data_IF_256202808502
#
_entry.id   IF_256202808502
#
_cell.length_a   1.000
_cell.length_b   1.000
_cell.length_c   1.000
_cell.angle_alpha   90.00
_cell.angle_beta   90.00
_cell.angle_gamma   90.00
#
_symmetry.space_group_name_H-M   'P 1'
#
loop_
_entity.id
_entity.type
_entity.pdbx_description
1 polymer ?
#
# COMPACT_ATOMS: atom_id res chain seq x y z
N UNK A 1 9.55 -11.10 1.97
CA UNK A 1 9.15 -10.04 3.29
C UNK A 1 7.50 -9.38 2.23
N UNK A 2 6.64 -8.85 3.10
CA UNK A 2 5.41 -8.65 3.16
C UNK A 2 5.80 -6.83 2.69
N UNK A 3 4.87 -6.44 1.59
CA UNK A 3 5.12 -5.17 1.06
C UNK A 3 4.32 -4.31 2.28
N UNK A 4 5.20 -3.15 2.53
CA UNK A 4 4.85 -2.37 3.36
C UNK A 4 3.99 -0.38 2.76
N UNK A 5 3.46 0.11 3.21
CA UNK A 5 3.65 1.23 2.81
C UNK A 5 4.01 2.63 4.03
N UNK A 6 5.14 3.45 3.78
CA UNK A 6 4.84 4.43 4.72
C UNK A 6 4.51 5.31 4.91
N UNK A 7 3.86 5.79 5.91
CA UNK A 7 3.20 7.12 5.88
C UNK A 7 4.20 8.27 6.15
N UNK A 8 3.68 9.04 5.03
CA UNK A 8 5.01 10.67 5.09
C UNK A 8 3.94 11.48 5.60
N UNK A 9 4.72 12.63 5.67
CA UNK A 9 3.78 14.31 6.02
C UNK A 9 4.79 15.26 6.39
N UNK A 10 4.20 16.53 6.32
CA UNK A 10 5.04 17.78 6.85
C UNK A 10 4.63 17.86 8.79
N UNK A 11 5.15 18.43 9.44
CA UNK A 11 4.94 18.33 10.84
C UNK A 11 3.50 19.06 11.06
N UNK A 12 2.38 18.71 11.76
CA UNK A 12 1.05 19.31 12.18
C UNK A 12 0.34 19.17 10.98
N UNK A 13 0.21 17.87 10.20
CA UNK A 13 -0.84 17.70 8.99
C UNK A 13 -1.72 16.99 9.41
N UNK A 14 -1.98 16.01 10.57
CA UNK A 14 -2.20 14.68 10.65
C UNK A 14 -2.09 13.16 10.73
N UNK A 15 -0.49 13.46 10.57
CA UNK A 15 0.10 12.32 10.07
C UNK A 15 -0.13 11.20 11.21
N UNK A 16 0.57 11.62 12.43
CA UNK A 16 0.90 10.74 13.86
C UNK A 16 -0.63 10.50 14.71
N UNK A 17 -1.76 11.23 14.17
CA UNK A 17 -3.37 11.10 14.49
C UNK A 17 -3.75 10.03 13.93
N UNK A 18 -3.41 9.93 12.68
CA UNK A 18 -3.67 9.19 11.52
C UNK A 18 -3.11 7.60 11.86
N UNK A 19 -1.73 7.59 12.02
CA UNK A 19 -1.46 6.92 12.58
C UNK A 19 -1.67 5.95 13.57
N UNK A 20 -2.12 6.65 15.03
CA UNK A 20 -2.76 6.60 16.24
C UNK A 20 -3.67 5.55 15.65
N UNK A 21 -4.50 6.23 14.61
CA UNK A 21 -5.95 5.13 14.00
C UNK A 21 -5.87 4.24 13.94
N UNK A 22 -4.44 4.16 12.91
CA UNK A 22 -3.95 2.50 12.72
C UNK A 22 -3.75 1.92 13.89
N UNK A 23 -3.14 2.07 14.56
CA UNK A 23 -2.17 1.31 15.83
C UNK A 23 -3.49 0.51 16.89
N UNK A 24 -4.54 1.54 16.80
CA UNK A 24 -5.93 1.33 17.59
C UNK A 24 -6.30 0.19 17.04
N UNK A 25 -6.80 0.35 15.62
CA UNK A 25 -7.34 -0.47 14.93
C UNK A 25 -6.91 -1.35 14.60
N UNK A 26 -5.68 -1.54 15.06
CA UNK A 26 -4.60 -2.63 14.77
C UNK A 26 -4.54 -3.59 15.66
N UNK A 27 -4.53 -3.35 17.20
CA UNK A 27 -4.39 -3.86 18.50
C UNK A 27 -5.16 -5.18 18.73
N UNK A 28 -6.55 -5.28 17.65
CA UNK A 28 -7.04 -6.83 17.86
C UNK A 28 -6.24 -7.70 16.75
N UNK A 29 -5.24 -7.30 16.20
CA UNK A 29 -4.44 -7.82 14.72
C UNK A 29 -3.22 -8.35 15.29
N UNK A 30 -2.71 -7.75 16.52
CA UNK A 30 -1.58 -7.99 17.32
C UNK A 30 -1.51 -8.87 18.19
N UNK A 31 -2.84 -10.04 18.10
CA UNK A 31 -2.97 -11.34 18.65
C UNK A 31 -2.57 -12.61 17.83
N UNK A 32 -1.86 -12.32 16.33
CA UNK A 32 -1.33 -12.94 15.37
C UNK A 32 -0.15 -13.40 15.77
N UNK A 33 0.90 -14.42 15.86
CA UNK A 33 1.66 -15.04 16.01
C UNK A 33 2.72 -14.74 14.78
N UNK A 34 3.60 -13.49 14.79
CA UNK A 34 4.82 -12.96 14.18
C UNK A 34 4.17 -11.49 14.31
N UNK A 35 3.87 -10.58 15.01
CA UNK A 35 3.89 -9.61 15.30
C UNK A 35 5.00 -8.82 16.38
N UNK A 36 5.93 -8.13 15.27
CA UNK A 36 6.88 -7.59 16.03
C UNK A 36 6.26 -6.17 16.15
N UNK A 37 6.54 -6.14 17.48
CA UNK A 37 6.19 -4.80 18.82
C UNK A 37 7.03 -3.76 18.25
N UNK A 38 7.56 -3.10 17.19
CA UNK A 38 8.17 -2.31 16.67
C UNK A 38 7.24 -0.46 17.07
N UNK A 39 7.86 0.52 17.67
CA UNK A 39 6.56 1.33 17.96
C UNK A 39 6.41 2.25 16.45
N UNK A 40 7.10 2.05 15.52
CA UNK A 40 7.09 2.63 14.57
C UNK A 40 6.26 1.95 13.06
N UNK A 41 5.81 0.68 13.40
CA UNK A 41 4.98 -0.43 12.55
C UNK A 41 3.43 -0.53 13.14
N UNK A 42 2.38 -0.10 12.36
CA UNK A 42 1.17 -0.19 12.74
C UNK A 42 0.68 -1.59 11.98
N UNK A 43 0.36 -2.25 12.40
CA UNK A 43 -0.79 -3.35 11.52
C UNK A 43 -1.88 -3.64 11.72
N UNK A 44 -2.41 -3.68 10.53
CA UNK A 44 -4.27 -3.35 10.18
C UNK A 44 -5.03 -4.54 9.75
N UNK A 45 -5.74 -5.21 9.91
CA UNK A 45 -6.75 -6.11 9.03
C UNK A 45 -7.07 -5.61 7.73
N UNK A 46 -7.04 -6.20 7.11
CA UNK A 46 -7.23 -5.30 5.38
C UNK A 46 -8.47 -5.88 5.59
N UNK A 47 -9.83 -4.87 5.00
CA UNK A 47 -10.96 -4.84 5.52
C UNK A 47 -11.81 -5.89 4.47
N UNK A 48 -11.94 -6.98 4.05
CA UNK A 48 -12.79 -7.85 3.01
C UNK A 48 -13.77 -8.33 3.29
N UNK A 49 -15.56 -7.81 2.77
CA UNK A 49 -16.41 -8.22 3.15
C UNK A 49 -16.86 -9.68 2.81
N UNK A 50 -15.87 -10.25 1.88
CA UNK A 50 -16.35 -11.77 1.68
C UNK A 50 -15.12 -12.62 2.25
N UNK A 51 -14.81 -12.50 2.98
CA UNK A 51 -14.59 -13.21 4.46
C UNK A 51 -15.28 -13.54 4.98
N UNK A 52 -15.64 -12.22 5.88
CA UNK A 52 -17.33 -12.66 6.55
C UNK A 52 -18.39 -13.17 5.83
N UNK A 53 -18.42 -12.82 4.43
CA UNK A 53 -19.63 -13.44 3.95
C UNK A 53 -19.27 -15.59 3.57
N UNK A 54 -18.11 -15.23 3.50
CA UNK A 54 -17.29 -16.82 3.62
C UNK A 54 -17.41 -17.66 4.90
N UNK A 55 -17.33 -16.71 6.13
CA UNK A 55 -17.58 -17.22 7.63
C UNK A 55 -18.97 -17.79 7.64
N UNK A 56 -19.71 -16.63 7.14
CA UNK A 56 -21.46 -17.32 7.20
C UNK A 56 -21.60 -18.45 6.66
N UNK A 57 -21.14 -18.49 5.34
CA UNK A 57 -21.63 -19.50 4.68
C UNK A 57 -20.93 -20.72 5.37
N UNK A 58 -19.59 -21.02 5.28
CA UNK A 58 -19.09 -22.62 5.80
C UNK A 58 -19.23 -22.43 7.51
N UNK A 59 -19.71 -21.43 8.40
CA UNK A 59 -19.82 -21.92 9.71
C UNK A 59 -18.65 -22.08 10.08
N UNK A 60 -17.08 -21.57 10.12
CA UNK A 60 -15.73 -22.40 10.73
C UNK A 60 -15.77 -22.33 12.22
N UNK A 61 -15.10 -23.26 12.79
CA UNK A 61 -14.62 -22.74 13.88
C UNK A 61 -13.41 -21.71 14.13
N UNK A 62 -12.99 -20.71 13.61
CA UNK A 62 -12.16 -19.41 13.04
C UNK A 62 -11.94 -19.18 11.93
N UNK A 63 -12.05 -18.18 12.06
CA UNK A 63 -11.57 -16.63 10.81
C UNK A 63 -10.26 -15.60 11.24
N UNK A 64 -9.82 -16.15 9.84
CA UNK A 64 -8.17 -15.17 9.87
C UNK A 64 -8.35 -14.27 8.68
N UNK A 65 -8.38 -13.14 9.40
CA UNK A 65 -8.21 -11.73 8.13
C UNK A 65 -6.59 -12.05 7.96
N UNK A 66 -6.49 -11.18 6.80
CA UNK A 66 -5.50 -10.68 6.60
C UNK A 66 -5.01 -9.52 6.58
N UNK A 67 -3.35 -9.28 7.00
CA UNK A 67 -3.02 -8.16 7.38
C UNK A 67 -2.16 -7.43 6.74
N UNK A 68 -2.03 -5.82 6.71
CA UNK A 68 -1.23 -4.72 6.04
C UNK A 68 -0.64 -4.22 7.11
N UNK A 69 0.98 -3.99 6.45
CA UNK A 69 1.75 -2.82 7.17
C UNK A 69 1.93 -1.16 6.95
N UNK A 70 1.44 -1.20 7.78
CA UNK A 70 1.89 0.49 7.56
C UNK A 70 3.69 0.71 8.70
N UNK A 71 4.18 1.64 8.19
CA UNK A 71 5.40 2.63 9.14
C UNK A 71 5.19 3.68 9.21
N UNK A 72 5.56 4.60 10.26
CA UNK A 72 5.31 5.64 10.79
C UNK A 72 6.44 6.14 10.39
N UNK A 73 6.55 6.94 9.25
CA UNK A 73 7.89 7.60 8.82
C UNK A 73 7.77 9.29 9.78
N UNK A 74 9.30 9.51 10.57
CA UNK A 74 9.45 10.64 11.17
C UNK A 74 9.39 12.08 9.91
N UNK A 75 8.37 13.10 10.27
CA UNK A 75 8.13 14.25 9.60
C UNK A 75 9.16 15.12 8.85
N UNK A 76 9.26 15.39 7.79
CA UNK A 76 10.60 15.60 6.87
C UNK A 76 9.89 17.16 6.58
N UNK A 77 11.59 18.06 6.98
CA UNK A 77 11.66 19.66 7.24
C UNK A 77 12.28 19.61 5.88
N UNK A 78 12.42 20.63 5.50
CA UNK A 78 13.24 21.62 4.02
C UNK A 78 14.76 21.58 3.90
N UNK A 79 15.46 20.73 3.58
CA UNK A 79 17.07 20.54 3.74
C UNK A 79 17.20 19.14 4.08
N UNK A 80 16.23 18.16 4.45
CA UNK A 80 16.91 17.02 4.70
C UNK A 80 17.71 16.32 3.66
N UNK A 81 17.81 16.47 2.68
CA UNK A 81 18.62 15.66 1.21
C UNK A 81 19.96 16.37 1.45
N UNK A 82 20.43 17.32 2.10
CA UNK A 82 21.48 18.14 2.75
C UNK A 82 22.04 17.86 3.78
N UNK A 83 20.86 17.26 4.70
CA UNK A 83 21.28 17.49 6.15
C UNK A 83 22.03 16.46 7.10
N UNK A 84 22.55 16.45 7.88
CA UNK A 84 23.04 15.70 8.85
C UNK A 84 22.31 15.77 9.92
N UNK A 85 21.80 13.97 10.36
CA UNK A 85 21.10 13.52 10.75
C UNK A 85 20.07 13.05 10.86
N UNK A 86 18.78 13.52 11.08
CA UNK A 86 17.34 13.28 10.87
C UNK A 86 16.80 13.23 9.87
N UNK A 87 17.30 14.35 8.30
CA UNK A 87 16.54 14.37 7.20
C UNK A 87 17.30 12.69 6.67
N UNK A 88 18.69 12.24 6.72
CA UNK A 88 19.22 11.23 6.13
C UNK A 88 18.90 9.84 7.22
N UNK A 89 17.85 9.63 7.95
CA UNK A 89 17.07 8.85 8.97
C UNK A 89 16.09 8.48 8.34
N UNK A 90 15.29 9.62 7.59
CA UNK A 90 13.97 9.72 7.03
C UNK A 90 13.92 9.41 5.98
N UNK A 91 15.24 9.94 4.71
CA UNK A 91 15.24 8.80 3.68
C UNK A 91 15.62 7.40 4.09
N UNK A 92 16.24 7.03 4.79
CA UNK A 92 16.62 5.54 4.91
C UNK A 92 15.20 4.81 5.21
N UNK A 93 14.03 5.38 6.04
CA UNK A 93 12.94 5.02 6.42
C UNK A 93 12.39 4.65 5.06
N UNK A 94 12.41 5.72 4.53
CA UNK A 94 11.81 5.39 3.16
C UNK A 94 11.98 4.65 1.96
N UNK A 95 13.24 4.32 2.39
CA UNK A 95 14.03 3.67 1.40
C UNK A 95 13.26 2.07 1.72
N UNK A 96 12.94 1.39 2.75
CA UNK A 96 12.75 -0.12 2.84
C UNK A 96 11.17 -0.13 3.07
N UNK A 97 10.23 1.06 2.73
CA UNK A 97 9.07 1.07 2.71
C UNK A 97 8.70 0.57 1.02
N UNK A 98 7.71 0.11 0.30
CA UNK A 98 7.25 -0.11 -0.94
C UNK A 98 6.46 0.47 -1.50
N UNK A 99 5.35 1.51 -0.71
CA UNK A 99 4.91 2.89 -1.25
C UNK A 99 4.75 3.65 -0.49
N UNK A 100 4.16 5.11 -0.53
CA UNK A 100 4.20 5.73 0.09
C UNK A 100 2.52 6.40 0.41
N UNK A 101 2.26 6.71 1.63
CA UNK A 101 0.51 7.61 1.99
C UNK A 101 1.35 8.87 2.31
N UNK A 102 1.02 9.55 1.06
CA UNK A 102 1.42 11.22 1.84
C UNK A 102 0.20 11.87 2.16
N UNK A 103 0.17 12.16 3.59
CA UNK A 103 -0.35 12.86 4.41
C UNK A 103 -0.40 14.50 3.87
N UNK A 104 -1.39 15.12 3.38
CA UNK A 104 -1.60 16.38 2.97
C UNK A 104 -2.58 16.75 3.77
N UNK A 105 -2.29 18.14 4.47
CA UNK A 105 -3.21 19.11 5.24
C UNK A 105 -4.27 19.91 4.46
N UNK A 106 -5.41 19.63 4.15
CA UNK A 106 -6.68 20.10 3.63
C UNK A 106 -8.01 20.98 4.40
N UNK A 107 -7.45 21.27 6.07
CA UNK A 107 -7.89 21.67 6.42
C UNK A 107 -7.61 23.43 7.18
N UNK A 108 -8.06 24.29 7.31
CA UNK A 108 -7.74 25.84 8.22
C UNK A 108 -7.94 25.35 9.89
N UNK A 109 -7.08 25.59 10.66
CA UNK A 109 -7.17 25.49 12.04
C UNK A 109 -6.39 26.36 13.04
N UNK A 110 -6.72 27.73 13.17
CA UNK A 110 -6.17 28.31 14.00
C UNK A 110 -5.36 27.76 15.04
N UNK A 111 -5.73 26.89 15.72
CA UNK A 111 -4.98 26.31 17.37
C UNK A 111 -4.37 25.06 16.21
N UNK A 112 -3.91 25.16 15.79
CA UNK A 112 -2.43 24.23 15.26
C UNK A 112 -1.81 24.95 13.86
N UNK A 113 -0.71 25.30 14.41
CA UNK A 113 0.58 25.85 13.54
C UNK A 113 0.94 25.30 12.45
N UNK A 114 0.66 25.92 11.17
CA UNK A 114 1.78 25.25 10.37
C UNK A 114 3.21 25.45 9.80
N UNK A 115 3.71 24.70 9.32
CA UNK A 115 5.34 24.89 9.29
C UNK A 115 5.78 25.90 8.33
N UNK A 116 5.17 25.87 7.90
CA UNK A 116 5.25 27.25 6.39
C UNK A 116 4.34 28.62 6.64
N UNK A 117 3.68 28.71 7.90
CA UNK A 117 2.70 29.87 8.33
C UNK A 117 1.54 29.89 7.56
N UNK A 118 1.60 29.08 6.42
CA UNK A 118 0.08 28.89 5.86
C UNK A 118 -0.81 27.38 5.10
N UNK A 119 -2.03 27.07 5.61
CA UNK A 119 -1.99 26.03 4.36
C UNK A 119 -1.86 26.07 3.26
N UNK A 120 -0.76 25.22 2.43
CA UNK A 120 -1.02 25.22 0.79
C UNK A 120 -0.90 23.68 0.73
N UNK A 121 -1.78 22.92 0.59
CA UNK A 121 -1.48 21.41 0.07
C UNK A 121 -0.41 21.25 -1.15
N UNK A 122 -0.36 22.21 -1.85
CA UNK A 122 0.93 22.23 -3.17
C UNK A 122 2.01 22.21 -2.64
N UNK A 123 2.43 23.38 -2.02
CA UNK A 123 4.11 23.63 -2.01
C UNK A 123 4.12 22.27 -0.67
N UNK A 124 3.19 21.82 0.10
CA UNK A 124 3.44 20.53 1.25
C UNK A 124 4.15 19.75 0.42
N UNK A 125 3.19 18.91 -0.78
CA UNK A 125 3.70 18.12 -1.89
C UNK A 125 4.90 18.76 -2.21
N UNK A 126 5.22 19.61 -2.84
CA UNK A 126 6.04 20.45 -3.40
C UNK A 126 7.58 19.82 -2.66
N UNK A 127 7.49 20.41 -1.48
CA UNK A 127 8.23 20.44 -0.30
C UNK A 127 8.82 18.71 -0.43
N UNK A 128 7.98 17.71 0.11
CA UNK A 128 8.93 16.05 0.08
C UNK A 128 9.27 15.84 -1.24
N UNK A 129 8.73 15.95 -2.18
CA UNK A 129 8.91 15.78 -3.22
C UNK A 129 10.42 15.85 -4.15
N UNK A 130 10.43 17.11 -3.41
CA UNK A 130 11.87 17.76 -3.61
C UNK A 130 12.73 17.36 -3.04
N UNK A 131 12.98 16.71 -2.15
CA UNK A 131 13.82 16.05 -1.15
C UNK A 131 13.97 15.22 -1.53
N UNK A 132 13.11 14.22 -2.15
CA UNK A 132 13.15 13.27 -2.55
C UNK A 132 13.83 12.92 -3.91
N UNK A 133 14.05 14.13 -4.88
CA UNK A 133 14.47 13.76 -5.94
C UNK A 133 15.63 14.60 -5.91
N UNK A 134 16.18 15.29 -4.94
CA UNK A 134 17.06 15.82 -4.85
C UNK A 134 18.23 14.50 -3.92
N UNK A 135 17.69 13.89 -3.31
CA UNK A 135 18.64 12.78 -2.60
C UNK A 135 18.72 11.13 -3.75
N UNK A 136 18.17 11.40 -4.61
CA UNK A 136 17.89 10.67 -5.91
C UNK A 136 18.95 11.27 -7.26
N UNK A 137 18.91 12.03 -7.27
CA UNK A 137 19.67 12.82 -7.78
C UNK A 137 20.87 12.83 -7.71
N UNK A 138 21.54 12.85 -6.33
CA UNK A 138 22.82 12.53 -5.58
C UNK A 138 23.22 11.67 -6.13
N UNK A 139 22.29 10.22 -5.62
CA UNK A 139 22.68 8.70 -6.11
C UNK A 139 22.47 8.48 -7.59
N UNK A 140 22.00 8.88 -8.12
CA UNK A 140 22.06 8.30 -9.99
C UNK A 140 23.34 9.25 -10.21
N UNK A 141 23.64 10.16 -9.73
CA UNK A 141 24.97 11.46 -10.42
C UNK A 141 26.01 10.33 -9.60
N UNK A 142 26.26 9.84 -8.41
CA UNK A 142 27.36 9.23 -8.18
C UNK A 142 27.49 8.02 -9.10
N UNK A 143 26.19 6.92 -9.35
CA UNK A 143 25.93 5.89 -9.86
C UNK A 143 26.74 5.83 -11.36
N UNK A 144 26.18 7.16 -11.80
CA UNK A 144 26.47 7.89 -13.25
C UNK A 144 27.78 7.35 -13.80
N UNK A 145 28.30 8.14 -12.54
CA UNK A 145 30.03 8.53 -13.09
C UNK A 145 31.14 7.05 -12.75
N UNK A 146 30.27 6.60 -11.71
CA UNK A 146 30.95 4.89 -11.72
C UNK A 146 30.89 4.45 -13.08
N UNK A 147 29.76 4.10 -13.57
CA UNK A 147 29.21 2.99 -14.58
C UNK A 147 29.43 3.51 -15.30
N UNK A 148 29.43 5.12 -16.11
CA UNK A 148 30.23 5.55 -17.67
C UNK A 148 31.65 5.07 -17.44
N UNK A 149 32.62 5.22 -16.29
CA UNK A 149 34.01 4.02 -16.49
C UNK A 149 34.05 3.28 -16.60
N UNK A 150 33.19 2.49 -16.41
CA UNK A 150 32.94 0.57 -16.50
C UNK A 150 32.07 0.33 -18.12
N UNK A 151 31.25 1.25 -18.69
CA UNK A 151 30.51 1.40 -20.18
C UNK A 151 32.03 1.12 -21.31
N UNK A 152 33.04 2.10 -20.84
CA UNK A 152 34.20 2.26 -21.78
C UNK A 152 34.74 1.01 -22.26
N UNK A 153 34.92 -0.11 -20.98
CA UNK A 153 35.29 -1.39 -21.47
C UNK A 153 34.12 -2.37 -22.26
N UNK A 154 33.30 -1.66 -22.62
CA UNK A 154 32.17 -2.55 -23.32
C UNK A 154 31.25 -3.12 -22.74
N UNK A 155 31.33 -3.58 -21.49
CA UNK A 155 30.24 -4.65 -20.20
C UNK A 155 29.61 -4.08 -21.01
N UNK A 156 28.55 -5.09 -21.13
CA UNK A 156 26.77 -4.89 -22.00
C UNK A 156 26.27 -4.71 -20.60
N UNK A 157 26.15 -4.79 -19.36
CA UNK A 157 24.96 -4.28 -18.40
C UNK A 157 25.64 -3.37 -17.79
N UNK A 158 27.04 -2.72 -18.27
CA UNK A 158 27.18 -1.48 -17.31
C UNK A 158 27.07 -0.27 -18.85
N UNK A 159 26.50 -1.06 -19.82
CA UNK A 159 26.28 0.15 -20.81
C UNK A 159 24.65 0.02 -20.92
N UNK A 160 24.28 -0.94 -20.31
CA UNK A 160 22.24 -0.86 -20.54
C UNK A 160 22.29 -0.18 -19.19
N UNK A 161 22.64 -0.31 -18.27
CA UNK A 161 22.83 0.53 -16.58
C UNK A 161 23.37 1.74 -17.22
N UNK A 162 24.14 2.57 -17.92
CA UNK A 162 24.28 3.85 -18.50
C UNK A 162 23.24 4.40 -18.89
N UNK A 163 22.72 3.94 -20.08
CA UNK A 163 21.62 4.57 -20.98
C UNK A 163 20.41 4.37 -20.07
N UNK A 164 19.98 3.30 -19.08
CA UNK A 164 19.02 3.93 -17.81
C UNK A 164 19.62 5.11 -16.98
N UNK A 165 20.34 5.14 -16.50
CA UNK A 165 21.21 6.37 -15.93
C UNK A 165 20.53 7.87 -16.42
N UNK A 166 21.66 7.71 -17.73
CA UNK A 166 21.37 8.63 -18.88
C UNK A 166 19.73 9.12 -19.08
N UNK A 167 18.75 8.78 -19.20
CA UNK A 167 16.96 8.43 -18.90
C UNK A 167 16.44 9.38 -18.06
N UNK A 168 17.17 8.88 -16.66
CA UNK A 168 16.72 9.30 -15.35
C UNK A 168 17.65 10.91 -14.91
N UNK A 169 18.49 10.99 -14.87
CA UNK A 169 19.30 12.38 -14.09
C UNK A 169 18.66 13.37 -15.30
N UNK A 170 18.40 13.25 -16.51
CA UNK A 170 17.73 14.76 -16.64
C UNK A 170 16.39 15.12 -16.21
N UNK A 171 15.37 14.15 -15.52
CA UNK A 171 14.33 14.39 -15.39
C UNK A 171 14.19 14.75 -13.63
N UNK A 172 15.43 14.25 -12.92
CA UNK A 172 15.59 14.60 -11.58
C UNK A 172 16.74 16.18 -11.43
N UNK A 173 16.89 16.31 -12.80
CA UNK A 173 17.62 17.60 -12.81
C UNK A 173 16.57 18.50 -12.78
N UNK A 174 15.42 18.53 -13.62
CA UNK A 174 14.44 19.58 -14.03
C UNK A 174 13.26 19.52 -12.48
N UNK A 175 13.96 18.55 -10.99
CA UNK A 175 12.90 18.61 -10.25
C UNK A 175 11.71 17.58 -10.31
N UNK A 176 11.49 16.85 -11.26
CA UNK A 176 10.62 15.77 -11.60
C UNK A 176 11.16 14.33 -10.93
N UNK A 177 10.21 13.83 -10.64
CA UNK A 177 10.26 12.23 -10.02
C UNK A 177 10.57 11.65 -10.84
N UNK A 178 11.44 10.29 -10.94
CA UNK A 178 11.58 9.49 -11.86
C UNK A 178 10.31 8.27 -12.49
N UNK A 179 9.14 8.34 -11.39
CA UNK A 179 7.94 7.54 -11.73
C UNK A 179 7.26 7.90 -13.00
N UNK A 180 7.57 9.35 -13.17
CA UNK A 180 7.07 9.75 -14.70
C UNK A 180 7.50 9.39 -15.86
N UNK A 181 8.67 8.36 -15.59
CA UNK A 181 9.20 8.14 -17.09
C UNK A 181 8.69 6.33 -17.16
N UNK A 182 8.57 6.41 -18.19
CA UNK A 182 7.84 5.24 -18.55
C UNK A 182 8.72 4.41 -19.01
N UNK A 183 9.27 3.26 -18.88
CA UNK A 183 10.33 2.27 -19.04
C UNK A 183 9.88 0.90 -19.32
N UNK A 184 11.07 0.49 -20.04
CA UNK A 184 10.85 -0.94 -21.00
C UNK A 184 10.42 -2.21 -19.67
N UNK A 185 10.03 -3.22 -20.17
CA UNK A 185 10.37 -4.46 -19.31
C UNK A 185 12.09 -4.99 -18.33
N UNK A 186 12.95 -4.52 -19.86
CA UNK A 186 14.50 -4.43 -19.18
C UNK A 186 14.94 -3.40 -18.80
N UNK A 187 14.53 -2.48 -18.94
CA UNK A 187 14.89 -1.08 -17.71
C UNK A 187 14.27 -1.45 -16.56
N UNK A 188 13.29 -1.53 -16.64
CA UNK A 188 12.45 -1.60 -15.38
C UNK A 188 13.44 -2.78 -13.77
N UNK A 189 13.82 -3.78 -14.73
CA UNK A 189 14.97 -4.69 -13.92
C UNK A 189 16.12 -3.80 -13.46
N UNK A 190 16.29 -2.68 -14.09
CA UNK A 190 17.61 -2.46 -14.12
C UNK A 190 17.51 -1.14 -12.66
N UNK A 191 16.28 -0.52 -12.99
CA UNK A 191 15.46 0.54 -12.32
C UNK A 191 15.22 -0.16 -10.85
N UNK A 192 14.88 -1.31 -10.74
CA UNK A 192 14.95 -1.80 -9.69
C UNK A 192 15.82 -2.22 -8.56
N UNK A 193 17.21 -2.13 -9.35
CA UNK A 193 18.82 -2.89 -8.46
C UNK A 193 19.30 -1.07 -8.29
N UNK A 194 18.42 -0.02 -8.58
CA UNK A 194 19.00 1.66 -8.10
C UNK A 194 18.34 2.07 -6.91
N UNK A 195 17.01 1.15 -6.34
CA UNK A 195 16.47 1.49 -5.04
C UNK A 195 16.31 3.16 -5.31
N UNK A 196 15.92 3.98 -5.99
CA UNK A 196 15.62 5.15 -5.96
C UNK A 196 14.31 5.45 -5.30
N UNK A 197 14.16 6.38 -4.72
CA UNK A 197 12.95 6.70 -3.43
C UNK A 197 11.44 7.53 -4.68
N UNK A 198 11.92 8.08 -5.62
CA UNK A 198 11.21 8.79 -6.76
C UNK A 198 10.53 7.85 -7.53
N UNK A 199 10.45 6.46 -7.71
CA UNK A 199 9.83 5.36 -8.28
C UNK A 199 8.65 4.74 -7.76
N UNK A 200 8.99 5.14 -6.20
CA UNK A 200 8.05 4.60 -5.27
C UNK A 200 6.52 4.90 -5.79
N UNK A 201 5.31 4.01 -5.82
CA UNK A 201 4.32 4.72 -6.41
C UNK A 201 3.71 5.21 -5.18
N UNK A 202 2.76 6.34 -4.91
CA UNK A 202 2.49 7.23 -3.78
C UNK A 202 1.03 7.34 -3.83
N UNK A 203 0.11 7.24 -3.18
CA UNK A 203 -1.20 7.99 -2.96
C UNK A 203 -1.24 9.39 -1.94
N UNK A 204 -2.24 9.87 -2.17
CA UNK A 204 -2.11 11.31 -1.72
C UNK A 204 -3.53 10.96 -0.54
N UNK A 205 -2.82 11.22 0.67
CA UNK A 205 -4.04 11.36 1.71
C UNK A 205 -4.15 13.04 2.15
N UNK A 206 -5.44 13.31 1.91
CA UNK A 206 -5.96 14.15 2.01
C UNK A 206 -6.30 14.80 3.44
N UNK A 207 -6.28 15.02 4.30
CA UNK A 207 -6.44 15.02 5.69
C UNK A 207 -7.48 16.28 5.87
N UNK A 208 -8.79 16.24 5.99
CA UNK A 208 -9.53 17.11 5.89
C UNK A 208 -10.40 17.43 7.87
N UNK A 209 -11.12 18.47 7.77
CA UNK A 209 -11.64 18.59 9.00
C UNK A 209 -12.89 17.24 8.96
N UNK A 210 -13.22 16.93 9.80
CA UNK A 210 -14.30 15.85 9.93
C UNK A 210 -15.47 16.71 9.60
N UNK A 211 -16.22 17.84 9.80
CA UNK A 211 -17.40 18.63 9.06
C UNK A 211 -17.37 18.45 7.74
N UNK A 212 -15.91 18.15 7.15
CA UNK A 212 -15.98 18.56 4.91
C UNK A 212 -15.46 17.28 4.83
N UNK A 213 -15.74 15.78 5.48
CA UNK A 213 -15.24 14.52 5.30
C UNK A 213 -16.55 13.99 3.90
N UNK A 214 -17.74 14.19 4.33
CA UNK A 214 -18.63 13.85 3.54
C UNK A 214 -19.17 14.92 2.20
N UNK A 215 -18.69 16.15 2.21
CA UNK A 215 -18.89 16.88 1.24
C UNK A 215 -17.28 17.59 1.22
N UNK A 216 -16.39 16.64 -0.11
CA UNK A 216 -15.22 16.95 -0.43
C UNK A 216 -14.97 17.79 -1.65
N UNK A 217 -16.01 18.15 -2.60
CA UNK A 217 -16.04 18.87 -4.05
C UNK A 217 -16.46 20.68 -3.57
N UNK A 218 -16.88 20.63 -2.34
CA UNK A 218 -16.50 22.34 -2.22
C UNK A 218 -15.68 22.29 -1.52
N UNK A 219 -14.16 21.76 -1.15
CA UNK A 219 -13.15 21.95 -0.55
C UNK A 219 -11.97 22.00 -1.65
N UNK A 220 -11.41 23.43 -1.74
CA UNK A 220 -10.76 23.83 -2.64
C UNK A 220 -9.31 23.30 -2.40
N UNK A 221 -8.69 23.05 -1.43
CA UNK A 221 -7.15 22.44 -0.90
C UNK A 221 -7.51 20.67 -1.46
N UNK A 222 -8.75 20.38 -1.52
CA UNK A 222 -9.11 18.68 -1.72
C UNK A 222 -8.65 18.62 -3.43
N UNK A 223 -9.58 19.53 -3.99
CA UNK A 223 -9.65 19.60 -5.45
C UNK A 223 -8.11 19.68 -5.89
N UNK A 224 -7.24 20.98 -5.32
CA UNK A 224 -6.24 21.17 -6.00
C UNK A 224 -5.31 19.72 -5.59
N UNK A 225 -5.44 18.80 -5.26
CA UNK A 225 -4.62 17.49 -4.48
C UNK A 225 -5.37 16.57 -5.87
N UNK A 226 -6.61 16.90 -5.81
CA UNK A 226 -6.85 15.95 -7.09
C UNK A 226 -6.46 16.41 -8.44
N UNK A 227 -6.22 17.03 -8.51
CA UNK A 227 -5.85 18.10 -10.00
C UNK A 227 -4.47 17.46 -10.07
N UNK A 228 -3.63 18.15 -9.16
CA UNK A 228 -1.86 17.47 -8.67
C UNK A 228 -1.94 16.18 -9.37
N UNK A 229 -3.03 14.91 -8.67
CA UNK A 229 -2.44 13.65 -8.53
C UNK A 229 -2.46 12.82 -10.02
N UNK A 230 -3.94 13.58 -10.58
CA UNK A 230 -3.94 12.82 -12.03
C UNK A 230 -3.04 13.73 -13.02
N UNK A 231 -2.13 14.36 -12.69
CA UNK A 231 -1.03 15.11 -13.64
C UNK A 231 0.12 13.93 -13.42
N UNK A 232 -0.02 13.49 -12.20
CA UNK A 232 0.99 11.83 -11.66
C UNK A 232 0.51 10.42 -12.12
N UNK A 233 -0.75 10.62 -12.25
CA UNK A 233 -1.50 9.57 -12.58
C UNK A 233 -1.38 8.59 -10.92
N UNK A 234 -1.65 9.49 -10.01
CA UNK A 234 -1.91 9.21 -8.93
C UNK A 234 -3.12 9.20 -8.13
N UNK A 235 -3.46 8.39 -7.14
CA UNK A 235 -4.82 8.14 -6.89
C UNK A 235 -4.43 9.60 -4.74
N UNK A 236 -6.14 9.51 -4.91
CA UNK A 236 -6.09 10.85 -3.77
C UNK A 236 -7.51 10.04 -3.11
N UNK A 237 -7.23 9.47 -1.24
CA UNK A 237 -8.05 9.36 -0.66
C UNK A 237 -8.69 10.61 0.47
N UNK A 238 -9.66 10.88 0.87
CA UNK A 238 -9.84 11.99 1.89
C UNK A 238 -10.20 10.91 3.03
N UNK A 239 -9.67 11.69 3.91
CA UNK A 239 -10.00 11.28 5.50
C UNK A 239 -10.00 12.36 6.78
N UNK A 240 -10.82 12.54 7.43
CA UNK A 240 -10.35 13.19 8.60
C UNK A 240 -9.53 12.32 9.72
N UNK A 241 -8.53 12.39 9.70
CA UNK A 241 -7.33 11.96 10.77
C UNK A 241 -8.05 12.26 12.03
N UNK A 242 -8.80 12.97 12.85
CA UNK A 242 -9.36 13.21 14.04
C UNK A 242 -10.16 12.06 13.87
N UNK A 243 -11.68 11.99 13.11
CA UNK A 243 -12.78 11.25 12.93
C UNK A 243 -12.13 10.05 12.77
N UNK A 244 -10.90 9.43 12.28
CA UNK A 244 -10.47 8.28 12.06
C UNK A 244 -10.06 7.48 13.65
N UNK A 245 -9.37 7.88 14.16
CA UNK A 245 -9.15 8.01 15.42
C UNK A 245 -9.98 7.98 16.60
N UNK A 246 -11.45 8.80 16.40
CA UNK A 246 -12.29 8.43 17.50
C UNK A 246 -13.11 7.23 16.89
N UNK A 247 -13.25 7.09 15.58
CA UNK A 247 -13.51 5.66 14.97
C UNK A 247 -13.10 4.15 15.97
N UNK A 248 -11.98 4.43 15.76
CA UNK A 248 -11.18 3.47 16.08
C UNK A 248 -11.16 2.90 17.36
N UNK A 249 -11.68 3.53 18.34
CA UNK A 249 -12.44 3.50 19.65
C UNK A 249 -13.72 2.90 20.11
N UNK A 250 -14.66 2.97 19.31
CA UNK A 250 -15.88 2.04 18.87
C UNK A 250 -15.91 1.09 18.64
N UNK A 251 -16.89 0.33 19.18
CA UNK A 251 -17.35 -0.94 18.92
C UNK A 251 -18.05 -1.25 17.30
N UNK A 252 -18.45 -1.88 17.08
CA UNK A 252 -18.93 -2.21 15.12
C UNK A 252 -20.40 -1.36 15.40
N UNK A 253 -21.32 -1.80 16.06
CA UNK A 253 -22.50 -0.81 16.54
C UNK A 253 -22.63 0.62 16.73
N UNK A 254 -21.58 1.28 17.10
CA UNK A 254 -21.52 2.62 17.13
C UNK A 254 -21.17 3.33 16.31
N UNK A 255 -19.89 2.54 15.65
CA UNK A 255 -19.13 2.29 14.41
C UNK A 255 -20.03 3.09 13.17
N UNK A 256 -21.27 1.91 12.76
CA UNK A 256 -22.02 2.02 12.18
C UNK A 256 -22.96 3.71 12.54
N UNK A 257 -23.37 3.73 13.59
CA UNK A 257 -24.01 5.05 14.25
C UNK A 257 -22.96 6.53 13.74
N UNK A 258 -21.95 6.30 14.01
CA UNK A 258 -20.89 7.54 13.80
C UNK A 258 -20.90 7.38 12.47
N UNK A 259 -20.67 6.61 11.49
CA UNK A 259 -20.53 6.87 10.40
C UNK A 259 -21.97 7.55 9.51
N UNK A 260 -22.84 7.20 9.81
CA UNK A 260 -24.07 7.54 9.37
C UNK A 260 -24.35 9.22 9.95
N UNK A 261 -24.00 9.41 11.25
CA UNK A 261 -23.93 10.31 11.38
C UNK A 261 -22.99 12.03 10.64
N UNK A 262 -21.80 11.19 10.16
CA UNK A 262 -20.47 11.81 9.46
C UNK A 262 -20.96 11.69 7.66
N UNK A 263 -22.24 11.23 7.51
CA UNK A 263 -22.62 10.87 5.97
C UNK A 263 -21.88 10.20 4.82
N UNK A 264 -20.83 9.24 5.55
CA UNK A 264 -20.42 8.21 5.16
C UNK A 264 -20.33 6.76 4.88
N UNK A 265 -20.04 6.08 4.01
CA UNK A 265 -20.46 4.61 3.66
C UNK A 265 -19.67 3.90 4.40
N UNK A 266 -18.43 3.81 4.63
CA UNK A 266 -17.23 3.57 5.07
C UNK A 266 -15.80 4.72 5.64
N UNK A 267 -15.13 4.09 6.55
CA UNK A 267 -13.82 4.74 7.17
C UNK A 267 -13.31 5.29 5.83
N UNK A 268 -12.16 6.85 6.32
CA UNK A 268 -11.69 6.62 5.30
C UNK A 268 -9.86 5.93 5.74
N UNK A 269 -9.71 5.55 6.62
CA UNK A 269 -8.85 4.64 7.20
C UNK A 269 -9.25 3.09 6.39
N UNK A 270 -10.22 2.68 6.55
CA UNK A 270 -10.62 1.23 5.44
C UNK A 270 -10.40 1.33 4.55
N UNK A 271 -10.77 2.71 3.54
CA UNK A 271 -10.40 3.21 2.20
C UNK A 271 -9.02 3.26 2.28
N UNK A 272 -8.04 4.02 2.61
CA UNK A 272 -6.40 4.05 3.11
C UNK A 272 -5.97 2.48 3.34
N UNK A 273 -6.76 1.74 3.73
CA UNK A 273 -5.73 0.16 3.89
C UNK A 273 -6.21 -0.49 2.22
N UNK A 274 -7.46 -0.23 1.61
CA UNK A 274 -7.76 -1.18 0.51
C UNK A 274 -6.97 -0.22 -0.71
N UNK A 275 -6.69 0.86 -0.50
CA UNK A 275 -6.54 1.22 -1.78
C UNK A 275 -4.83 1.64 -1.83
N UNK A 276 -4.12 1.17 -0.32
CA UNK A 276 -2.54 1.00 -0.48
C UNK A 276 -2.38 -0.38 -1.03
N UNK A 277 -2.79 -1.16 -0.96
CA UNK A 277 -3.01 -2.53 -0.90
C UNK A 277 -3.04 -2.73 -2.80
N UNK A 278 -4.02 -2.37 -2.87
CA UNK A 278 -4.29 -2.30 -4.66
C UNK A 278 -2.74 -1.45 -4.98
N UNK A 279 -2.49 -0.21 -4.29
CA UNK A 279 -1.61 0.18 -5.43
C UNK A 279 -0.27 -0.34 -5.56
N UNK A 280 -0.07 -1.57 -4.28
CA UNK A 280 1.11 -2.49 -4.24
C UNK A 280 0.84 -3.43 -5.22
N UNK A 281 -0.11 -3.91 -5.86
CA UNK A 281 -0.70 -5.12 -6.78
C UNK A 281 -1.04 -6.11 -6.03
N UNK A 282 -1.25 -5.88 -4.61
CA UNK A 282 -1.88 -7.10 -3.70
C UNK A 282 -3.41 -7.29 -4.08
N UNK A 283 -3.36 -8.41 -3.88
CA UNK A 283 -4.73 -9.37 -3.55
C UNK A 283 -5.07 -10.37 -2.87
N UNK A 284 -6.02 -10.68 -2.80
CA UNK A 284 -6.28 -11.68 -2.01
C UNK A 284 -7.40 -13.32 -2.28
N UNK A 285 -6.79 -14.07 -1.85
CA UNK A 285 -7.29 -15.95 -2.01
C UNK A 285 -7.81 -16.07 -0.70
N UNK A 286 -8.78 -17.05 -0.89
CA UNK A 286 -9.41 -17.64 0.43
C UNK A 286 -8.92 -19.42 0.09
N UNK A 287 -9.07 -19.59 1.27
CA UNK A 287 -9.20 -21.30 2.11
C UNK A 287 -10.55 -21.43 2.56
N UNK A 288 -11.20 -21.78 2.60
CA UNK A 288 -12.25 -22.22 3.05
C UNK A 288 -12.73 -23.55 3.82
N UNK A 289 -12.97 -24.12 5.04
CA UNK A 289 -13.14 -25.06 5.40
C UNK A 289 -13.60 -25.04 6.69
N UNK A 290 -14.36 -26.05 7.70
CA UNK A 290 -14.75 -26.38 8.88
C UNK A 290 -14.05 -25.96 10.04
N UNK A 291 -12.74 -26.15 10.09
CA UNK A 291 -11.83 -25.15 11.00
C UNK A 291 -11.14 -24.13 10.85
N UNK A 292 -11.24 -23.72 9.87
CA UNK A 292 -10.96 -22.14 9.85
C UNK A 292 -11.09 -22.14 8.39
N UNK A 293 -11.41 -20.46 8.07
CA UNK A 293 -11.63 -19.97 6.60
C UNK A 293 -10.96 -18.68 6.98
N UNK A 294 -9.57 -18.29 6.22
CA UNK A 294 -8.60 -17.62 5.65
C UNK A 294 -8.58 -17.27 4.57
N UNK A 295 -8.44 -15.17 5.15
CA UNK A 295 -7.58 -14.39 3.80
C UNK A 295 -6.42 -14.55 3.68
N UNK A 296 -5.71 -14.40 2.26
CA UNK A 296 -4.21 -14.90 1.94
C UNK A 296 -3.71 -13.67 0.96
N UNK A 297 -3.21 -12.87 1.40
CA UNK A 297 -2.52 -11.81 0.77
C UNK A 297 -1.26 -12.36 -0.54
N UNK A 298 -1.37 -12.68 -1.38
CA UNK A 298 -0.44 -12.24 -2.93
C UNK A 298 -0.57 -10.96 -3.78
N UNK A 299 0.83 -11.35 -4.43
CA UNK A 299 1.10 -10.48 -5.49
C UNK A 299 0.31 -10.86 -6.49
N UNK A 300 -0.51 -9.89 -7.16
CA UNK A 300 -1.07 -10.03 -8.41
C UNK A 300 -0.06 -10.50 -10.09
N UNK A 301 -0.57 -11.75 -10.58
CA UNK A 301 0.54 -11.99 -11.55
C UNK A 301 1.17 -13.53 -10.89
N UNK A 302 1.16 -14.01 -9.67
CA UNK A 302 1.54 -15.41 -9.17
C UNK A 302 0.62 -16.40 -9.22
N UNK A 303 1.38 -17.96 -9.78
CA UNK A 303 0.51 -19.13 -10.47
C UNK A 303 0.02 -19.91 -8.99
N UNK A 304 -0.60 -20.73 -9.30
CA UNK A 304 -1.03 -21.71 -8.25
C UNK A 304 -0.18 -22.07 -7.20
N UNK A 305 1.35 -22.97 -7.76
CA UNK A 305 1.97 -23.57 -6.58
C UNK A 305 2.33 -22.03 -6.13
N UNK A 306 2.80 -21.08 -6.64
CA UNK A 306 3.71 -19.81 -5.38
C UNK A 306 2.33 -19.47 -4.66
N UNK A 307 0.84 -19.22 -4.89
CA UNK A 307 -0.05 -19.49 -3.96
C UNK A 307 0.23 -20.45 -2.79
N UNK A 308 -0.02 -21.89 -3.26
CA UNK A 308 0.38 -22.21 -2.79
C UNK A 308 1.65 -22.60 -1.60
N UNK A 309 2.52 -22.15 -1.53
CA UNK A 309 3.78 -21.08 -0.99
C UNK A 309 3.77 -20.46 -0.04
N UNK A 310 2.46 -19.51 0.09
CA UNK A 310 2.56 -18.83 0.99
C UNK A 310 1.82 -19.41 1.79
N UNK A 311 1.20 -20.27 1.68
CA UNK A 311 0.53 -21.36 2.98
C UNK A 311 1.47 -22.00 4.28
N UNK A 312 2.60 -22.40 3.09
CA UNK A 312 3.78 -23.72 2.97
C UNK A 312 4.48 -23.55 1.90
N UNK A 313 6.05 -23.93 2.55
CA UNK A 313 6.98 -23.88 1.22
C UNK A 313 7.08 -25.53 0.62
N UNK A 314 6.22 -26.38 1.17
CA UNK A 314 6.06 -27.93 1.12
C UNK A 314 5.06 -27.91 0.20
N UNK A 315 4.19 -26.98 0.59
CA UNK A 315 2.67 -27.18 -0.50
C UNK A 315 3.16 -26.59 -2.14
N UNK A 316 4.11 -25.46 -1.70
CA UNK A 316 4.75 -25.80 -3.08
C UNK A 316 5.28 -26.45 -4.00
N UNK A 317 6.61 -26.73 -3.36
CA UNK A 317 7.31 -27.89 -4.01
C UNK A 317 6.27 -29.50 -4.36
N UNK A 318 5.41 -30.09 -3.36
CA UNK A 318 4.88 -30.90 -3.22
C UNK A 318 3.49 -30.63 -4.05
N UNK A 319 3.08 -29.48 -4.69
CA UNK A 319 2.10 -28.61 -6.18
C UNK A 319 2.02 -30.16 -6.45
N UNK A 320 0.41 -29.94 -6.82
CA UNK A 320 -0.32 -30.72 -7.99
C UNK A 320 -1.26 -30.75 -8.56
N UNK A 321 -2.06 -29.86 -7.70
CA UNK A 321 -3.73 -29.04 -8.42
C UNK A 321 -4.17 -28.06 -7.19
N UNK A 322 -4.90 -27.35 -7.76
CA UNK A 322 -5.45 -26.52 -6.92
C UNK A 322 -6.90 -26.67 -7.10
N UNK A 323 -8.05 -27.30 -6.58
CA UNK A 323 -9.45 -26.89 -6.82
C UNK A 323 -9.72 -25.91 -6.49
N UNK A 324 -10.43 -24.99 -7.38
CA UNK A 324 -10.55 -23.30 -7.17
C UNK A 324 -11.93 -22.95 -7.90
N UNK A 325 -12.33 -22.17 -6.78
CA UNK A 325 -14.04 -21.75 -7.13
C UNK A 325 -13.40 -20.24 -6.87
N UNK A 326 -14.64 -19.01 -7.98
CA UNK A 326 -14.56 -18.09 -7.48
C UNK A 326 -15.25 -17.72 -5.88
N UNK A 327 -15.26 -16.35 -5.68
CA UNK A 327 -15.84 -16.19 -4.65
C UNK A 327 -17.38 -15.70 -5.41
N UNK A 328 -17.69 -15.33 -6.25
CA UNK A 328 -18.93 -15.00 -6.75
C UNK A 328 -20.35 -16.25 -6.88
N UNK A 329 -19.32 -17.39 -7.71
CA UNK A 329 -19.98 -18.74 -7.52
C UNK A 329 -20.17 -19.54 -6.01
N UNK A 330 -19.30 -19.03 -5.57
CA UNK A 330 -19.54 -20.13 -4.00
C UNK A 330 -20.48 -19.33 -3.11
N UNK A 331 -20.78 -18.18 -3.63
CA UNK A 331 -21.47 -17.24 -3.07
C UNK A 331 -23.32 -17.33 -3.42
N UNK A 332 -23.09 -17.63 -4.91
CA UNK A 332 -24.23 -17.79 -5.41
C UNK A 332 -24.99 -18.89 -4.98
N UNK A 333 -24.30 -20.24 -5.36
CA UNK A 333 -24.44 -21.32 -4.68
C UNK A 333 -24.42 -21.54 -3.52
N UNK A 334 -24.22 -20.93 -2.20
CA UNK A 334 -24.39 -21.15 -1.34
C UNK A 334 -23.50 -22.13 -0.37
N UNK A 335 -22.68 -22.89 -0.87
CA UNK A 335 -21.73 -23.98 -1.00
C UNK A 335 -20.67 -24.79 -1.56
N UNK A 336 -19.72 -25.50 -1.19
CA UNK A 336 -18.52 -25.93 -2.26
C UNK A 336 -19.27 -27.07 -3.09
N UNK A 337 -20.52 -27.85 -2.26
CA UNK A 337 -20.52 -29.35 -3.15
C UNK A 337 -21.81 -28.41 -4.22
N UNK A 338 -22.56 -27.62 -4.00
CA UNK A 338 -23.41 -27.36 -4.93
C UNK A 338 -22.77 -26.60 -6.06
N UNK A 339 -21.93 -25.45 -5.97
CA UNK A 339 -20.88 -25.33 -6.43
C UNK A 339 -20.14 -26.02 -7.47
N UNK A 340 -19.71 -27.48 -7.16
CA UNK A 340 -19.32 -28.64 -8.04
C UNK A 340 -20.29 -29.10 -8.76
N UNK A 341 -21.87 -29.10 -8.41
CA UNK A 341 -22.37 -30.04 -9.09
C UNK A 341 -22.93 -29.50 -10.33
N UNK A 342 -22.61 -27.69 -10.00
CA UNK A 342 -23.18 -26.92 -11.09
C UNK A 342 -21.45 -26.20 -11.82
N UNK A 343 -20.68 -27.29 -12.04
CA UNK A 343 -19.62 -27.27 -12.82
C UNK A 343 -18.99 -25.55 -12.32
N UNK A 344 -18.79 -25.14 -11.35
CA UNK A 344 -18.16 -23.82 -11.30
C UNK A 344 -16.70 -24.54 -10.56
N UNK A 345 -16.33 -25.21 -9.86
CA UNK A 345 -15.56 -25.55 -9.14
C UNK A 345 -14.39 -26.24 -10.51
N UNK A 346 -13.30 -25.23 -10.65
CA UNK A 346 -12.56 -26.05 -11.75
C UNK A 346 -11.29 -26.39 -10.84
N UNK A 347 -10.43 -27.32 -11.59
CA UNK A 347 -9.42 -28.01 -11.14
C UNK A 347 -7.96 -27.48 -11.39
N UNK A 348 -6.93 -26.54 -11.27
CA UNK A 348 -6.55 -25.82 -12.04
C UNK A 348 -4.85 -26.17 -11.87
N UNK A 349 -3.94 -26.23 -12.35
CA UNK A 349 -2.47 -26.66 -12.56
C UNK A 349 -1.37 -25.74 -12.44
N UNK A 350 -0.35 -26.02 -12.62
CA UNK A 350 0.62 -25.34 -12.00
C UNK A 350 0.88 -23.96 -13.15
N UNK A 351 0.19 -23.95 -14.19
CA UNK A 351 -0.01 -22.43 -14.88
C UNK A 351 -0.59 -21.34 -14.79
N UNK A 352 -1.70 -22.42 -13.65
CA UNK A 352 -2.86 -21.23 -13.29
C UNK A 352 -2.22 -20.04 -12.55
N UNK A 353 -3.07 -18.73 -13.15
CA UNK A 353 -2.57 -17.50 -12.76
C UNK A 353 -4.14 -16.97 -12.04
N UNK A 354 -3.35 -16.87 -10.28
CA UNK A 354 -4.16 -17.03 -9.42
C UNK A 354 -5.00 -15.54 -9.17
N UNK A 355 -6.97 -15.42 -9.76
CA UNK A 355 -7.59 -14.32 -9.49
C UNK A 355 -7.56 -14.10 -7.88
N UNK A 356 -8.28 -12.61 -8.20
CA UNK A 356 -8.54 -12.03 -6.90
C UNK A 356 -9.98 -12.56 -6.21
N UNK A 357 -10.42 -12.97 -5.20
CA UNK A 357 -11.32 -14.02 -4.49
C UNK A 357 -11.64 -14.83 -4.74
N UNK A 358 -10.07 -15.84 -5.91
CA UNK A 358 -10.68 -17.03 -5.82
C UNK A 358 -10.38 -17.81 -4.20
N UNK A 359 -11.36 -18.92 -4.32
CA UNK A 359 -11.48 -19.80 -3.13
C UNK A 359 -10.64 -21.18 -3.41
N UNK A 360 -9.41 -21.38 -2.59
CA UNK A 360 -8.47 -22.58 -3.04
C UNK A 360 -8.43 -23.54 -2.30
N UNK A 361 -8.21 -25.21 -2.91
CA UNK A 361 -8.20 -25.94 -2.10
C UNK A 361 -6.72 -26.79 -2.81
N UNK A 362 -5.76 -26.52 -2.05
CA UNK A 362 -4.44 -27.01 -2.68
C UNK A 362 -4.01 -28.62 -2.45
N UNK A 363 -4.05 -29.51 -3.60
CA UNK A 363 -3.51 -30.58 -3.55
C UNK A 363 -2.19 -30.53 -3.35
N UNK A 364 -1.31 -31.17 -2.87
CA UNK A 364 0.24 -31.49 -2.77
C UNK A 364 0.53 -32.89 -2.57
N UNK A 365 1.82 -33.22 -2.49
CA UNK A 365 2.57 -34.69 -1.99
C UNK A 365 3.62 -34.09 -1.74
N UNK A 366 4.33 -34.01 -0.53
CA UNK A 366 5.06 -34.31 0.07
C UNK A 366 5.98 -35.41 0.41
#
# INVERSE_FOLDING_TARGET
MALTAGIVGLPNVGKSTLFNAITKAGAEAANYPFATIDPNVGMVEVPDWRLQRLTELVNPKKTVPTTFEFTDIAGIVRGASKGEGLGNQFLSHIRQVDAICHVVRCFDDDNITHVEGRVNPLEDIDTINLELVLADLDSVTKRHARVAKIAKTKDKDAVAELAVLEKIKPVLEEGISARSIEFTEEEQKIVKGLFLLTTKPVLYVANVAEKDVADTEGNEYVQSVRNFATSENAQVIVVSARAEEEIAELDEEDKAEFLEALGIEESGLDQLIRTAYDLLGLATYFTAGEQEVRAWTFRKGIKAPQAAGIIHTDFERGFIRAETVSFEDLDKYGNMQAAKEAGRVRLEGKDYVVQDGDVMLFRFNV
#
